data_IF_387239543723
#
_entry.id   IF_387239543723
#
_cell.length_a   1.000
_cell.length_b   1.000
_cell.length_c   1.000
_cell.angle_alpha   90.00
_cell.angle_beta   90.00
_cell.angle_gamma   90.00
#
_symmetry.space_group_name_H-M   'P 1'
#
loop_
_entity.id
_entity.type
_entity.pdbx_description
1 polymer ?
#
# COMPACT_ATOMS: atom_id res chain seq x y z
N UNK A 1 -49.98 35.24 27.52
CA UNK A 1 -50.03 36.17 26.78
C UNK A 1 -48.36 36.65 26.70
N UNK A 2 -47.85 36.37 25.14
CA UNK A 2 -47.05 36.01 24.69
C UNK A 2 -45.54 36.95 24.98
N UNK A 3 -44.28 36.58 25.49
CA UNK A 3 -43.30 37.05 25.93
C UNK A 3 -43.15 37.29 24.21
N UNK A 4 -42.97 38.05 23.66
CA UNK A 4 -42.10 38.71 22.41
C UNK A 4 -40.78 38.84 22.40
N UNK A 5 -40.14 38.43 21.51
CA UNK A 5 -38.67 38.03 21.43
C UNK A 5 -38.03 39.42 21.11
N UNK A 6 -37.66 40.72 21.43
CA UNK A 6 -36.91 41.69 21.42
C UNK A 6 -35.40 41.66 20.43
N UNK A 7 -35.07 40.68 20.15
CA UNK A 7 -33.72 40.53 19.92
C UNK A 7 -34.10 40.51 17.76
N UNK A 8 -35.04 40.51 17.76
CA UNK A 8 -35.51 40.12 16.22
C UNK A 8 -35.44 41.66 15.46
N UNK A 9 -35.66 42.76 16.23
CA UNK A 9 -35.70 43.90 15.50
C UNK A 9 -34.78 44.89 14.99
N UNK A 10 -33.52 44.84 15.53
CA UNK A 10 -32.33 45.77 15.04
C UNK A 10 -31.11 45.07 13.65
N UNK A 11 -31.87 44.54 12.62
CA UNK A 11 -30.91 44.10 11.65
C UNK A 11 -31.45 45.22 10.96
N UNK A 12 -30.80 46.13 10.89
CA UNK A 12 -30.77 47.22 9.69
C UNK A 12 -29.83 47.50 8.82
N UNK A 13 -30.51 46.28 7.84
CA UNK A 13 -29.98 45.79 6.81
C UNK A 13 -29.28 46.89 5.57
N UNK A 14 -30.19 47.89 5.24
CA UNK A 14 -30.02 49.17 4.96
C UNK A 14 -28.57 50.07 4.94
N UNK A 15 -28.41 49.82 6.40
CA UNK A 15 -26.89 50.00 6.50
C UNK A 15 -25.89 49.18 6.36
N UNK A 16 -25.64 47.76 5.73
CA UNK A 16 -24.70 46.79 5.91
C UNK A 16 -24.12 47.16 4.64
N UNK A 17 -24.87 47.50 3.58
CA UNK A 17 -23.90 48.03 2.30
C UNK A 17 -22.99 49.11 2.24
N UNK A 18 -23.30 49.93 3.64
CA UNK A 18 -22.23 50.91 3.79
C UNK A 18 -21.42 50.74 5.07
N UNK A 19 -21.37 49.63 5.90
CA UNK A 19 -20.78 49.53 7.03
C UNK A 19 -19.96 47.90 6.25
N UNK A 20 -20.40 47.64 5.59
CA UNK A 20 -19.03 46.06 5.08
C UNK A 20 -18.03 46.72 4.45
N UNK A 21 -17.74 47.81 3.24
CA UNK A 21 -16.83 48.40 3.13
C UNK A 21 -15.98 48.64 4.07
N UNK A 22 -16.54 49.91 5.38
CA UNK A 22 -15.70 50.47 6.21
C UNK A 22 -14.90 48.70 7.45
N UNK A 23 -16.01 47.94 7.08
CA UNK A 23 -15.26 46.99 7.99
C UNK A 23 -14.08 45.98 6.82
N UNK A 24 -14.10 45.69 5.64
CA UNK A 24 -13.20 45.28 4.82
C UNK A 24 -11.75 46.70 4.79
N UNK A 25 -11.80 47.85 4.77
CA UNK A 25 -11.10 48.38 4.57
C UNK A 25 -10.23 49.12 6.32
N UNK A 26 -10.76 47.88 7.29
CA UNK A 26 -10.47 48.11 8.66
C UNK A 26 -9.15 47.06 8.54
N UNK A 27 -8.41 47.88 9.58
CA UNK A 27 -7.01 47.26 9.20
C UNK A 27 -7.23 45.82 10.34
N UNK A 28 -7.69 45.78 10.96
CA UNK A 28 -8.33 44.50 11.58
C UNK A 28 -8.93 43.32 10.98
N UNK A 29 -9.68 43.83 9.93
CA UNK A 29 -10.33 42.61 8.82
C UNK A 29 -8.92 42.87 7.60
N UNK A 30 -8.17 43.50 7.34
CA UNK A 30 -7.26 43.37 6.36
C UNK A 30 -5.84 42.11 6.95
N UNK A 31 -5.62 42.47 8.29
CA UNK A 31 -4.95 42.01 8.80
C UNK A 31 -5.23 40.22 9.34
N UNK A 32 -6.37 40.04 9.30
CA UNK A 32 -6.81 38.77 9.55
C UNK A 32 -6.88 38.06 8.32
N UNK A 33 -7.43 38.91 6.65
CA UNK A 33 -7.19 38.19 6.10
C UNK A 33 -5.72 37.94 5.20
N UNK A 34 -4.95 38.74 5.76
CA UNK A 34 -3.17 38.38 5.55
C UNK A 34 -2.84 37.30 6.33
N UNK A 35 -3.38 37.19 7.49
CA UNK A 35 -2.77 36.16 8.06
C UNK A 35 -3.77 34.53 8.24
N UNK A 36 -4.91 34.81 6.99
CA UNK A 36 -5.96 33.48 6.42
C UNK A 36 -5.02 32.83 5.55
N UNK A 37 -4.71 33.85 4.80
CA UNK A 37 -4.29 33.97 3.24
C UNK A 37 -2.88 33.25 3.05
N UNK A 38 -2.31 33.66 4.24
CA UNK A 38 -0.53 33.38 4.73
C UNK A 38 -0.56 31.62 5.00
N UNK A 39 -1.90 31.35 6.14
CA UNK A 39 -2.05 30.14 6.75
C UNK A 39 -2.07 29.22 5.42
N UNK A 40 -3.42 29.62 4.52
CA UNK A 40 -3.74 28.79 3.34
C UNK A 40 -2.55 28.41 2.62
N UNK A 41 -1.37 29.18 2.46
CA UNK A 41 -0.21 29.25 1.47
C UNK A 41 0.72 27.78 2.05
N UNK A 42 1.08 28.71 3.54
CA UNK A 42 1.82 27.28 4.43
C UNK A 42 1.53 25.92 4.22
N UNK A 43 -0.22 25.70 4.42
CA UNK A 43 -0.76 24.41 4.27
C UNK A 43 -0.72 23.90 3.26
N UNK A 44 -1.04 24.59 1.86
CA UNK A 44 -0.78 24.09 0.37
C UNK A 44 0.94 24.16 0.40
N UNK A 45 1.68 24.39 0.80
CA UNK A 45 3.33 24.14 0.59
C UNK A 45 3.81 23.31 1.81
N UNK A 46 3.19 23.11 2.92
CA UNK A 46 3.73 22.30 3.92
C UNK A 46 4.69 22.97 4.51
N UNK A 47 4.25 24.57 4.63
CA UNK A 47 5.47 25.00 5.29
C UNK A 47 4.87 25.85 6.83
N UNK A 48 3.98 25.18 7.52
CA UNK A 48 3.61 25.41 8.47
C UNK A 48 4.53 24.80 9.86
N UNK A 49 4.37 24.59 11.65
CA UNK A 49 5.16 24.29 12.11
C UNK A 49 4.93 22.97 12.31
N UNK A 50 4.22 21.70 11.80
CA UNK A 50 3.95 20.76 11.60
C UNK A 50 4.94 20.02 10.88
N UNK A 51 5.79 21.03 9.78
CA UNK A 51 6.19 20.48 8.12
C UNK A 51 7.11 19.47 9.04
N UNK A 52 7.91 19.55 9.55
CA UNK A 52 9.30 18.91 10.10
C UNK A 52 8.61 17.42 10.49
N UNK A 53 6.94 17.77 11.41
CA UNK A 53 6.77 16.25 11.78
C UNK A 53 5.89 15.23 10.62
N UNK A 54 5.98 16.37 9.20
CA UNK A 54 4.96 16.12 8.00
C UNK A 54 6.24 15.56 7.24
N UNK A 55 7.27 15.73 7.33
CA UNK A 55 8.51 15.76 7.07
C UNK A 55 9.07 13.95 6.99
N UNK A 56 9.11 13.90 8.49
CA UNK A 56 9.52 12.69 9.20
C UNK A 56 8.50 11.67 8.99
N UNK A 57 6.73 11.63 9.18
CA UNK A 57 6.00 10.83 8.37
C UNK A 57 6.67 10.45 7.18
N UNK A 58 6.26 11.47 5.98
CA UNK A 58 7.19 11.18 4.21
C UNK A 58 8.18 10.40 4.30
N UNK A 59 9.58 10.92 5.57
CA UNK A 59 10.33 10.01 5.66
C UNK A 59 10.15 8.45 5.73
N UNK A 60 9.31 8.45 6.58
CA UNK A 60 9.15 7.16 6.96
C UNK A 60 8.50 6.22 6.15
N UNK A 61 7.20 6.96 5.54
CA UNK A 61 6.44 6.14 4.48
C UNK A 61 7.02 5.33 3.21
N UNK A 62 8.34 6.97 2.72
CA UNK A 62 9.59 6.48 1.95
C UNK A 62 10.04 5.07 1.99
N UNK A 63 10.24 4.79 3.66
CA UNK A 63 11.32 3.93 3.89
C UNK A 63 10.63 2.41 3.87
N UNK A 64 9.33 2.40 4.28
CA UNK A 64 8.31 1.40 4.36
C UNK A 64 8.03 1.13 2.99
N UNK A 65 7.73 1.94 1.85
CA UNK A 65 7.23 1.56 0.84
C UNK A 65 8.60 1.09 -0.10
N UNK A 66 9.88 1.38 0.35
CA UNK A 66 11.51 0.86 -0.40
C UNK A 66 11.60 -0.60 0.19
N UNK A 67 11.25 -0.50 1.81
CA UNK A 67 11.34 -2.19 2.34
C UNK A 67 10.47 -3.39 1.57
N UNK A 68 8.83 -2.37 1.65
CA UNK A 68 7.99 -3.74 0.94
C UNK A 68 7.80 -4.29 -0.42
N UNK A 69 8.62 -2.90 -1.32
CA UNK A 69 8.75 -3.16 -2.16
C UNK A 69 10.04 -4.78 -3.00
N UNK A 70 11.03 -4.08 -2.34
CA UNK A 70 12.37 -5.31 -2.11
C UNK A 70 11.79 -6.41 -1.59
N UNK A 71 10.96 -6.29 -0.83
CA UNK A 71 10.37 -7.88 0.16
C UNK A 71 9.39 -8.72 -0.89
N UNK A 72 8.81 -7.88 -1.70
CA UNK A 72 7.62 -8.26 -2.73
C UNK A 72 8.93 -8.96 -4.09
N UNK A 73 9.43 -8.50 -3.99
CA UNK A 73 10.78 -8.78 -5.58
C UNK A 73 11.12 -10.13 -4.91
N UNK A 74 11.38 -9.97 -3.93
CA UNK A 74 12.39 -11.19 -3.51
C UNK A 74 10.90 -12.41 -3.12
N UNK A 75 10.26 -12.13 -2.95
CA UNK A 75 9.32 -12.91 -2.98
C UNK A 75 8.64 -13.41 -4.53
N UNK A 76 8.55 -12.53 -5.34
CA UNK A 76 8.16 -13.19 -6.50
C UNK A 76 9.14 -13.99 -7.31
N UNK A 77 10.64 -13.33 -7.07
CA UNK A 77 12.01 -14.26 -7.63
C UNK A 77 11.49 -15.42 -7.58
N UNK A 78 11.41 -15.55 -5.85
CA UNK A 78 11.67 -17.25 -5.36
C UNK A 78 9.92 -17.91 -5.78
N UNK A 79 9.09 -17.38 -6.08
CA UNK A 79 7.91 -17.75 -6.68
C UNK A 79 7.81 -18.50 -7.83
N UNK A 80 8.69 -17.46 -9.09
CA UNK A 80 8.74 -17.66 -10.35
C UNK A 80 9.31 -18.76 -10.91
N UNK A 81 10.29 -19.24 -9.46
CA UNK A 81 11.36 -20.22 -10.11
C UNK A 81 11.07 -21.44 -8.99
N UNK A 82 9.77 -21.23 -8.74
CA UNK A 82 9.73 -22.64 -7.97
C UNK A 82 10.13 -23.03 -6.73
N UNK A 83 10.99 -22.28 -6.47
CA UNK A 83 11.75 -22.17 -5.05
C UNK A 83 10.96 -22.39 -3.74
N UNK A 84 11.69 -23.12 -2.63
CA UNK A 84 10.75 -23.46 -1.39
C UNK A 84 11.34 -21.70 -0.60
N UNK A 85 10.48 -21.17 -0.02
CA UNK A 85 10.58 -20.08 0.59
C UNK A 85 11.45 -20.20 2.55
N UNK A 86 10.89 -21.10 2.76
CA UNK A 86 11.57 -21.86 3.88
C UNK A 86 12.42 -22.58 4.10
N UNK A 87 13.34 -22.43 5.03
CA UNK A 87 14.11 -23.65 5.70
C UNK A 87 14.21 -23.66 7.29
N UNK A 88 15.10 -25.05 7.60
CA UNK A 88 14.87 -25.69 8.97
C UNK A 88 15.05 -24.38 10.27
N UNK A 89 15.57 -23.37 9.85
CA UNK A 89 15.39 -22.42 10.96
C UNK A 89 15.25 -21.28 10.38
N UNK A 90 14.16 -20.44 11.02
CA UNK A 90 13.16 -19.24 10.90
C UNK A 90 13.59 -17.98 11.81
N UNK A 91 14.64 -18.09 12.64
CA UNK A 91 15.12 -17.15 13.30
C UNK A 91 15.68 -16.24 12.15
N UNK A 92 15.31 -14.85 12.56
CA UNK A 92 15.66 -13.57 11.59
C UNK A 92 17.30 -13.17 12.37
N UNK A 93 17.29 -13.40 13.53
CA UNK A 93 19.14 -13.27 14.04
C UNK A 93 19.88 -14.36 13.93
N UNK A 94 19.67 -15.26 12.89
CA UNK A 94 20.13 -16.43 11.95
C UNK A 94 20.98 -15.85 11.08
N UNK A 95 20.39 -14.39 10.34
CA UNK A 95 20.63 -14.49 8.75
C UNK A 95 21.80 -14.02 8.52
N UNK A 96 22.56 -14.82 7.86
CA UNK A 96 23.88 -14.51 7.72
C UNK A 96 24.59 -15.47 8.66
N UNK A 97 24.43 -15.97 9.34
CA UNK A 97 25.16 -16.57 10.33
C UNK A 97 24.79 -17.88 10.57
N UNK A 98 24.03 -18.31 9.57
CA UNK A 98 23.51 -20.07 10.01
C UNK A 98 23.15 -20.24 8.66
N UNK A 99 23.32 -21.70 8.15
CA UNK A 99 23.95 -22.17 6.53
C UNK A 99 22.10 -22.89 7.01
N UNK A 100 21.17 -22.36 7.51
CA UNK A 100 19.97 -23.27 7.86
C UNK A 100 18.86 -22.17 7.50
N UNK A 101 19.21 -21.12 7.49
CA UNK A 101 18.36 -20.25 6.80
C UNK A 101 17.57 -20.56 5.80
N UNK A 102 16.09 -20.38 5.44
CA UNK A 102 15.25 -20.35 3.95
C UNK A 102 15.78 -19.72 3.30
N UNK A 103 15.71 -19.75 1.88
CA UNK A 103 15.75 -18.87 0.69
C UNK A 103 15.17 -17.48 0.76
N UNK A 104 14.73 -17.77 1.26
CA UNK A 104 13.74 -15.92 1.59
C UNK A 104 15.02 -15.09 2.33
N UNK A 105 15.38 -15.80 3.69
CA UNK A 105 16.13 -14.93 4.83
C UNK A 105 17.18 -14.77 4.02
N UNK A 106 17.68 -15.63 3.02
CA UNK A 106 19.43 -15.67 2.80
C UNK A 106 19.42 -14.35 1.16
N UNK A 107 17.99 -14.72 0.23
CA UNK A 107 18.34 -13.49 -0.78
C UNK A 107 17.43 -12.28 0.02
N UNK A 108 16.99 -11.76 1.60
CA UNK A 108 17.01 -10.43 2.13
C UNK A 108 18.11 -10.29 2.61
N UNK A 109 19.30 -10.88 2.74
CA UNK A 109 20.57 -10.65 3.10
C UNK A 109 21.26 -10.06 2.24
N UNK A 110 21.29 -10.94 1.06
CA UNK A 110 21.91 -10.65 -0.06
C UNK A 110 21.91 -8.93 -0.30
N UNK A 111 20.24 -9.14 -0.91
CA UNK A 111 19.93 -7.68 -1.13
C UNK A 111 20.25 -6.51 -0.18
N UNK A 112 20.06 -6.78 0.87
CA UNK A 112 20.04 -5.98 2.00
C UNK A 112 21.80 -5.25 1.55
N UNK A 113 22.61 -6.00 1.39
CA UNK A 113 24.31 -5.72 0.83
C UNK A 113 24.29 -4.42 0.03
N UNK A 114 23.15 -4.39 -0.75
CA UNK A 114 23.24 -3.60 -1.71
C UNK A 114 22.00 -2.55 -1.73
N UNK A 115 20.94 -2.83 -0.96
CA UNK A 115 19.78 -2.10 -0.70
C UNK A 115 19.84 -1.17 0.65
N UNK A 116 20.09 -0.01 0.83
CA UNK A 116 20.55 1.04 2.17
C UNK A 116 18.79 0.59 2.90
N UNK A 117 17.91 1.29 2.19
CA UNK A 117 16.47 0.68 3.19
C UNK A 117 16.31 -0.42 3.74
N UNK A 118 16.73 -1.12 3.33
CA UNK A 118 16.53 -2.51 3.22
C UNK A 118 17.19 -3.08 4.74
N UNK A 119 18.56 -2.75 4.53
CA UNK A 119 19.86 -3.09 5.77
C UNK A 119 19.48 -1.84 6.56
N UNK A 120 18.98 -1.11 6.80
CA UNK A 120 18.39 -0.29 8.10
C UNK A 120 17.13 -0.73 8.68
N UNK A 121 16.50 -1.65 7.83
CA UNK A 121 15.64 -1.89 8.17
C UNK A 121 15.59 -3.47 9.16
N UNK A 122 16.61 -4.04 8.26
CA UNK A 122 17.29 -5.18 9.49
C UNK A 122 17.94 -4.87 10.38
N UNK A 123 18.67 -3.59 10.83
CA UNK A 123 18.95 -3.17 12.03
C UNK A 123 18.12 -2.88 12.71
N UNK A 124 17.08 -2.06 12.33
CA UNK A 124 15.57 -1.22 13.41
C UNK A 124 15.17 -3.46 14.20
N UNK A 125 15.35 -3.75 13.55
CA UNK A 125 14.65 -5.48 13.66
C UNK A 125 15.10 -5.96 14.90
N UNK A 126 16.85 -6.08 15.04
CA UNK A 126 17.28 -6.59 15.83
C UNK A 126 17.26 -6.36 17.27
N UNK A 127 16.80 -4.97 16.80
CA UNK A 127 16.11 -3.86 18.49
C UNK A 127 14.97 -3.79 19.12
N UNK A 128 14.15 -5.18 17.85
CA UNK A 128 12.90 -5.20 18.67
C UNK A 128 11.84 -4.09 17.39
N UNK A 129 12.31 -4.00 16.90
CA UNK A 129 11.51 -3.46 15.75
C UNK A 129 10.37 -4.22 14.80
N UNK A 130 9.66 -3.35 14.08
CA UNK A 130 8.41 -4.50 13.19
C UNK A 130 9.02 -5.28 12.31
N UNK A 131 8.64 -6.63 11.73
CA UNK A 131 9.14 -7.49 10.90
C UNK A 131 7.99 -7.55 10.03
N UNK A 132 8.68 -7.38 8.80
CA UNK A 132 7.99 -8.23 7.26
C UNK A 132 8.44 -9.73 7.11
N UNK A 133 9.52 -9.90 7.82
CA UNK A 133 9.64 -11.82 7.04
C UNK A 133 9.11 -12.45 7.84
N UNK A 134 8.74 -12.37 8.53
CA UNK A 134 7.78 -14.03 8.87
C UNK A 134 7.25 -14.50 8.10
N UNK A 135 6.90 -15.76 8.25
CA UNK A 135 6.13 -16.83 7.11
C UNK A 135 4.76 -16.38 7.08
N UNK A 136 3.80 -16.28 8.15
CA UNK A 136 2.71 -15.70 7.88
C UNK A 136 2.41 -14.29 6.72
N UNK A 137 3.94 -13.45 7.32
CA UNK A 137 3.25 -12.55 6.15
C UNK A 137 4.04 -12.82 4.81
N UNK A 138 5.20 -13.51 4.56
CA UNK A 138 5.14 -14.06 3.08
C UNK A 138 4.16 -15.05 2.74
N UNK A 139 2.97 -15.79 3.36
CA UNK A 139 2.08 -16.50 2.79
C UNK A 139 0.57 -15.37 2.52
N UNK A 140 0.54 -14.22 2.83
CA UNK A 140 -0.55 -13.50 3.06
C UNK A 140 0.54 -12.30 1.52
N UNK A 141 1.40 -12.35 1.39
CA UNK A 141 2.19 -12.02 0.28
C UNK A 141 1.17 -12.53 -1.18
N UNK A 142 2.25 -14.17 -0.54
CA UNK A 142 1.82 -15.16 -1.66
C UNK A 142 0.25 -15.42 -2.14
N UNK A 143 -0.69 -15.48 -1.07
CA UNK A 143 -2.10 -15.29 -1.64
C UNK A 143 -2.80 -14.22 -1.95
N UNK A 144 -2.27 -12.58 -2.10
CA UNK A 144 -2.79 -11.61 -2.85
C UNK A 144 -2.23 -11.90 -4.19
N UNK A 145 -1.13 -12.24 -4.54
CA UNK A 145 -0.59 -12.43 -6.25
C UNK A 145 -0.81 -13.51 -6.53
N UNK A 146 -1.50 -15.05 -5.68
CA UNK A 146 -2.19 -15.93 -6.48
C UNK A 146 -3.20 -15.95 -6.91
N UNK A 147 -3.92 -15.07 -6.07
CA UNK A 147 -5.58 -14.16 -6.43
C UNK A 147 -5.56 -13.47 -7.53
N UNK A 148 -4.80 -12.21 -7.87
CA UNK A 148 -4.61 -11.42 -8.67
C UNK A 148 -3.79 -11.82 -10.10
N UNK A 149 -3.16 -13.17 -9.92
CA UNK A 149 -2.81 -14.11 -11.48
C UNK A 149 -4.13 -15.14 -11.36
N UNK A 150 -4.72 -15.43 -10.66
CA UNK A 150 -6.37 -16.26 -10.82
C UNK A 150 -7.19 -15.22 -11.49
N UNK A 151 -7.29 -14.27 -10.79
CA UNK A 151 -8.42 -13.50 -11.81
C UNK A 151 -8.31 -12.71 -12.81
N UNK A 152 -6.54 -12.82 -13.36
CA UNK A 152 -6.38 -12.37 -14.72
C UNK A 152 -6.67 -13.45 -15.51
N UNK A 153 -6.33 -14.49 -14.91
CA UNK A 153 -6.78 -15.73 -15.92
C UNK A 153 -8.15 -15.92 -16.47
N UNK A 154 -8.57 -15.96 -15.52
CA UNK A 154 -9.58 -15.91 -15.63
C UNK A 154 -10.90 -14.89 -15.96
N UNK A 155 -10.21 -13.70 -15.90
CA UNK A 155 -10.90 -12.92 -16.90
C UNK A 155 -10.62 -13.01 -18.32
N UNK A 156 -9.47 -13.52 -18.68
CA UNK A 156 -8.86 -14.38 -20.22
C UNK A 156 -9.80 -15.71 -20.60
N UNK A 157 -10.07 -16.29 -19.75
CA UNK A 157 -10.76 -17.32 -20.09
C UNK A 157 -12.47 -17.05 -20.25
N UNK A 158 -13.09 -15.95 -19.45
CA UNK A 158 -14.23 -15.17 -19.84
C UNK A 158 -14.42 -14.53 -21.03
N UNK A 159 -13.20 -13.59 -21.57
CA UNK A 159 -12.94 -13.36 -22.56
C UNK A 159 -12.99 -13.88 -23.74
N UNK A 160 -12.15 -15.99 -24.03
CA UNK A 160 -12.31 -16.42 -25.20
C UNK A 160 -13.29 -16.94 -25.37
N UNK A 161 -13.66 -16.90 -27.07
CA UNK A 161 -14.35 -17.60 -27.60
C UNK A 161 -14.81 -19.17 -27.55
N UNK A 162 -13.74 -20.07 -27.03
CA UNK A 162 -13.75 -21.44 -26.72
C UNK A 162 -12.90 -21.45 -25.48
N UNK A 163 -13.21 -22.11 -24.46
CA UNK A 163 -12.66 -23.33 -23.42
C UNK A 163 -12.97 -24.32 -23.26
N UNK A 164 -12.17 -25.30 -22.93
CA UNK A 164 -12.32 -26.64 -22.22
C UNK A 164 -12.15 -26.59 -20.92
N UNK A 165 -12.72 -27.94 -19.98
CA UNK A 165 -12.29 -28.47 -18.80
C UNK A 165 -12.21 -29.70 -19.06
N UNK A 166 -10.53 -29.97 -18.68
CA UNK A 166 -10.39 -31.72 -17.97
C UNK A 166 -10.40 -31.97 -16.87
N UNK A 167 -11.48 -33.25 -16.45
CA UNK A 167 -10.93 -33.80 -15.15
C UNK A 167 -10.13 -34.83 -15.47
N UNK A 168 -9.30 -35.39 -14.61
CA UNK A 168 -8.42 -36.81 -14.51
C UNK A 168 -8.54 -36.94 -12.79
N UNK A 169 -8.69 -38.37 -12.63
CA UNK A 169 -8.84 -39.00 -11.03
C UNK A 169 -7.74 -40.23 -11.46
N UNK A 170 -7.05 -40.00 -10.42
CA UNK A 170 -6.27 -41.04 -10.46
C UNK A 170 -5.90 -41.53 -8.73
N UNK A 171 -5.65 -42.90 -8.33
CA UNK A 171 -5.70 -43.33 -6.99
C UNK A 171 -4.12 -42.72 -6.28
N UNK A 172 -3.86 -42.79 -5.18
CA UNK A 172 -2.88 -42.32 -4.69
C UNK A 172 -2.03 -43.63 -4.09
N UNK A 173 -1.15 -43.70 -3.48
CA UNK A 173 0.06 -44.93 -2.52
C UNK A 173 -1.50 -45.28 -1.80
N UNK A 174 -1.72 -44.32 -1.47
CA UNK A 174 -2.65 -44.33 -0.19
C UNK A 174 -4.07 -45.05 -0.45
N UNK A 175 -4.66 -45.52 -1.68
CA UNK A 175 -5.71 -45.62 -1.94
C UNK A 175 -6.77 -44.26 -2.03
N UNK A 176 -6.61 -43.48 -2.19
CA UNK A 176 -7.34 -42.09 -1.91
C UNK A 176 -7.33 -41.40 -3.21
N UNK A 177 -8.62 -41.10 -3.66
CA UNK A 177 -8.65 -40.45 -5.19
C UNK A 177 -8.68 -39.05 -5.36
N UNK A 178 -7.43 -38.63 -5.97
CA UNK A 178 -6.59 -37.16 -6.42
C UNK A 178 -7.50 -36.81 -7.40
N UNK A 179 -7.92 -35.68 -7.21
CA UNK A 179 -8.87 -35.27 -8.73
C UNK A 179 -7.57 -34.01 -9.66
N UNK A 180 -7.23 -34.13 -10.66
CA UNK A 180 -6.76 -33.16 -11.36
C UNK A 180 -7.54 -32.43 -12.49
N UNK A 181 -7.61 -30.82 -12.35
CA UNK A 181 -8.15 -30.24 -13.16
C UNK A 181 -7.45 -29.50 -14.37
N UNK A 182 -7.51 -29.43 -15.37
CA UNK A 182 -6.78 -28.54 -16.60
C UNK A 182 -7.71 -27.40 -17.55
N UNK A 183 -7.64 -26.63 -17.33
CA UNK A 183 -8.45 -25.38 -17.89
C UNK A 183 -7.80 -25.22 -19.09
N UNK A 184 -8.55 -25.15 -20.48
CA UNK A 184 -7.55 -24.82 -21.60
C UNK A 184 -8.45 -23.92 -22.66
N UNK A 185 -7.98 -22.41 -22.69
CA UNK A 185 -8.69 -21.69 -23.85
C UNK A 185 -7.82 -21.04 -24.67
N UNK A 186 -8.60 -20.61 -25.90
CA UNK A 186 -7.83 -20.03 -26.92
C UNK A 186 -7.97 -18.51 -26.71
N UNK A 187 -6.75 -17.49 -26.34
CA UNK A 187 -6.85 -16.23 -27.10
C UNK A 187 -7.09 -15.90 -28.35
N UNK A 188 -7.88 -15.18 -28.65
CA UNK A 188 -8.00 -14.64 -30.13
C UNK A 188 -7.53 -13.41 -30.41
N UNK A 189 -5.79 -13.02 -30.98
CA UNK A 189 -5.49 -11.82 -31.23
C UNK A 189 -6.64 -11.67 -32.77
N UNK A 190 -7.44 -10.56 -32.17
CA UNK A 190 -8.16 -9.76 -33.78
C UNK A 190 -6.96 -8.44 -33.68
N UNK A 191 -6.11 -9.25 -34.88
CA UNK A 191 -5.39 -8.41 -35.71
C UNK A 191 -6.58 -7.13 -36.31
N UNK A 192 -6.57 -5.76 -35.91
CA UNK A 192 -7.57 -4.86 -36.97
C UNK A 192 -6.52 -4.91 -37.90
N UNK A 193 -7.04 -5.10 -39.11
CA UNK A 193 -6.90 -5.51 -40.59
C UNK A 193 -6.68 -4.15 -40.84
N UNK A 194 -5.95 -3.04 -40.85
CA UNK A 194 -5.61 -1.74 -41.56
C UNK A 194 -6.56 -1.97 -43.01
#
# INVERSE_FOLDING_TARGET
MSTSNSWLQQTNWKKVTKKIPLHEHSPIHKKNVCSWTSLEMALNHCEGIDTELQNSIRKEEGHWKSVLLAIIDIIMHLAMDGSAFRGSNEIISSVGTSNRSGKFLNLVNLVSHYHEPLSKHIERHKKGGLSYFSHGIQDEFLEIMAKRVKDEILSKIIEAKYYSILFDCTPDIAHQEQMANAMLYKTTRMNAKS
#
